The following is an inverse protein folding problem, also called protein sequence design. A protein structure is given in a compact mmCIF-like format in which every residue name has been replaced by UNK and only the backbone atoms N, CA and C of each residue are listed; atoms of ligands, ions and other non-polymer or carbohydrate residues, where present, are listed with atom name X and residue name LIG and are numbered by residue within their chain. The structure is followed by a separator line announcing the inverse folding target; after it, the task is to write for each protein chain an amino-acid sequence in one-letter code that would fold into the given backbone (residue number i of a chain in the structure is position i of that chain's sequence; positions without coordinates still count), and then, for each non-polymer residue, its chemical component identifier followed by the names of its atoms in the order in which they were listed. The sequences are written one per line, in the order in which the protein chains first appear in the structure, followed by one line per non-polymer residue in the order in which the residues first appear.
data_IF_466529593122
#
_entry.id   IF_466529593122
#
_cell.length_a   1.000
_cell.length_b   1.000
_cell.length_c   1.000
_cell.angle_alpha   90.00
_cell.angle_beta   90.00
_cell.angle_gamma   90.00
#
_symmetry.space_group_name_H-M   'P 1'
#
loop_
_entity.id
_entity.type
_entity.pdbx_description
1 polymer ?
#
# COMPACT_ATOMS: atom_id res chain seq x y z
N UNK A 1 -0.85 -15.72 -12.89
CA UNK A 1 -1.57 -15.78 -11.66
C UNK A 1 -0.81 -14.52 -10.68
N UNK A 2 -1.74 -14.03 -10.21
CA UNK A 2 -1.35 -12.95 -9.03
C UNK A 2 -0.83 -13.49 -8.10
N UNK A 3 0.38 -12.78 -7.65
CA UNK A 3 1.27 -12.39 -6.37
C UNK A 3 1.09 -12.05 -5.46
N UNK A 4 0.80 -12.43 -4.11
CA UNK A 4 0.26 -11.67 -3.38
C UNK A 4 1.57 -11.72 -2.37
N UNK A 5 1.36 -10.48 -1.45
CA UNK A 5 2.14 -10.18 -0.82
C UNK A 5 1.69 -10.92 0.73
N UNK A 6 2.96 -11.60 1.36
CA UNK A 6 2.71 -12.64 2.80
C UNK A 6 2.36 -11.07 3.91
N UNK A 7 1.92 -11.87 5.55
CA UNK A 7 2.38 -11.01 6.60
C UNK A 7 3.79 -10.96 6.81
N UNK A 8 4.89 -12.18 6.50
CA UNK A 8 6.30 -11.81 6.67
C UNK A 8 7.10 -11.35 5.94
N UNK A 9 6.46 -10.73 4.56
CA UNK A 9 7.30 -9.92 3.77
C UNK A 9 6.74 -8.40 4.22
N UNK A 10 5.60 -8.12 4.48
CA UNK A 10 4.74 -7.01 5.03
C UNK A 10 5.53 -6.43 6.24
N UNK A 11 5.72 -7.43 7.13
CA UNK A 11 6.54 -7.29 8.12
C UNK A 11 7.67 -6.73 8.42
N UNK A 12 8.75 -7.62 7.52
CA UNK A 12 10.06 -6.98 7.07
C UNK A 12 10.21 -5.55 6.43
N UNK A 13 9.63 -5.15 5.48
CA UNK A 13 9.17 -3.83 4.91
C UNK A 13 8.98 -3.02 6.28
N UNK A 14 7.78 -3.32 7.02
CA UNK A 14 7.64 -2.67 8.07
C UNK A 14 8.67 -2.06 8.71
N UNK A 15 9.73 -3.26 9.37
CA UNK A 15 10.80 -2.99 10.19
C UNK A 15 11.93 -2.15 9.16
N UNK A 16 11.88 -2.46 7.93
CA UNK A 16 13.12 -1.48 6.90
C UNK A 16 12.91 0.24 7.19
N UNK A 17 11.30 -0.07 6.67
CA UNK A 17 11.01 1.88 6.71
C UNK A 17 10.99 2.32 8.30
N UNK A 18 10.84 1.56 9.74
CA UNK A 18 11.23 2.24 10.65
C UNK A 18 12.91 2.17 10.88
N UNK A 19 13.36 1.46 10.26
CA UNK A 19 15.01 1.49 10.59
C UNK A 19 15.34 2.54 9.84
N UNK A 20 14.91 3.12 8.33
CA UNK A 20 15.28 3.80 7.67
C UNK A 20 15.04 5.18 8.07
N UNK A 21 13.48 5.24 8.59
CA UNK A 21 12.75 6.85 8.65
C UNK A 21 12.63 6.93 9.81
N UNK A 22 13.06 5.60 10.90
CA UNK A 22 12.06 6.19 12.50
C UNK A 22 11.04 5.93 12.63
N UNK A 23 10.73 6.04 13.90
CA UNK A 23 9.41 5.61 14.54
C UNK A 23 9.29 4.67 15.25
N UNK A 24 8.61 3.90 15.81
CA UNK A 24 8.20 3.24 17.34
C UNK A 24 8.01 2.05 16.01
N UNK A 25 9.00 0.61 16.73
CA UNK A 25 8.80 -0.57 16.09
C UNK A 25 7.29 -1.11 16.97
N UNK A 26 6.75 -2.21 15.90
CA UNK A 26 5.82 -3.07 16.30
C UNK A 26 4.54 -3.50 15.66
N UNK A 27 3.81 -4.59 15.87
CA UNK A 27 2.41 -5.17 15.43
C UNK A 27 2.07 -4.62 16.64
N UNK A 28 0.72 -3.40 16.26
CA UNK A 28 -0.62 -2.77 16.90
C UNK A 28 -1.77 -4.12 17.14
N UNK A 29 -1.73 -4.26 16.28
CA UNK A 29 -3.01 -5.44 16.08
C UNK A 29 -3.03 -6.64 14.53
N UNK A 30 -2.76 -7.35 14.33
CA UNK A 30 -2.13 -8.70 14.12
C UNK A 30 -3.04 -9.04 12.98
N UNK A 31 -4.32 -8.98 13.34
CA UNK A 31 -5.75 -9.12 12.93
C UNK A 31 -5.93 -8.37 11.89
N UNK A 32 -5.63 -6.82 11.67
CA UNK A 32 -5.86 -5.89 11.08
C UNK A 32 -4.96 -6.19 10.03
N UNK A 33 -3.31 -6.12 10.05
CA UNK A 33 -2.92 -6.44 9.19
C UNK A 33 -3.31 -7.75 8.26
N UNK A 34 -3.53 -8.87 9.10
CA UNK A 34 -3.65 -10.25 8.24
C UNK A 34 -5.24 -9.73 7.15
N UNK A 35 -6.14 -9.19 7.52
CA UNK A 35 -7.37 -8.51 7.05
C UNK A 35 -6.73 -7.82 5.72
N UNK A 36 -5.96 -6.71 5.53
CA UNK A 36 -5.55 -6.07 5.03
C UNK A 36 -4.84 -6.63 3.71
N UNK A 37 -3.63 -7.68 4.26
CA UNK A 37 -3.27 -8.43 3.15
C UNK A 37 -4.47 -9.26 2.66
N UNK A 38 -5.21 -10.16 3.13
CA UNK A 38 -6.13 -10.92 2.45
C UNK A 38 -7.14 -10.12 1.46
N UNK A 39 -7.68 -9.11 1.66
CA UNK A 39 -8.75 -7.93 1.03
C UNK A 39 -8.37 -7.91 -0.41
N UNK A 40 -7.30 -7.92 -0.86
CA UNK A 40 -7.43 -8.26 -2.29
C UNK A 40 -7.03 -9.38 -3.07
N UNK A 41 -7.43 -10.34 -2.63
CA UNK A 41 -7.78 -12.00 -2.87
C UNK A 41 -9.01 -12.33 -2.68
N UNK A 42 -10.05 -11.38 -2.45
CA UNK A 42 -11.56 -11.64 -2.50
C UNK A 42 -12.42 -11.97 -3.56
N UNK A 43 -11.55 -11.85 -4.57
CA UNK A 43 -12.24 -11.90 -5.83
C UNK A 43 -13.31 -10.49 -6.28
N UNK A 44 -13.00 -9.01 -5.39
CA UNK A 44 -14.12 -8.77 -5.42
C UNK A 44 -13.78 -7.97 -6.61
N UNK A 45 -12.43 -7.67 -6.71
CA UNK A 45 -11.70 -6.48 -7.49
C UNK A 45 -11.48 -6.69 -8.65
N UNK A 46 -11.67 -5.98 -9.82
CA UNK A 46 -11.53 -6.15 -11.05
C UNK A 46 -10.46 -6.54 -11.85
N UNK A 47 -9.56 -5.77 -10.97
CA UNK A 47 -7.73 -5.84 -11.73
C UNK A 47 -6.72 -5.93 -10.83
N UNK A 48 -5.46 -5.54 -11.13
CA UNK A 48 -4.42 -5.68 -10.39
C UNK A 48 -4.22 -3.98 -9.76
N UNK A 49 -4.63 -3.17 -10.49
CA UNK A 49 -5.19 -1.53 -9.87
C UNK A 49 -6.27 -1.54 -8.54
N UNK A 50 -6.82 -1.98 -9.01
CA UNK A 50 -8.08 -2.13 -8.39
C UNK A 50 -7.83 -3.20 -6.37
N UNK A 51 -6.36 -3.58 -7.04
CA UNK A 51 -6.10 -4.83 -5.89
C UNK A 51 -5.35 -3.79 -5.01
N UNK A 52 -4.33 -2.99 -6.28
CA UNK A 52 -3.47 -2.53 -5.17
C UNK A 52 -4.09 -1.28 -4.22
N UNK A 53 -5.19 -0.67 -5.03
CA UNK A 53 -5.84 0.26 -4.27
C UNK A 53 -6.42 -0.25 -2.56
N UNK A 54 -7.20 -1.47 -3.06
CA UNK A 54 -7.88 -2.11 -1.66
C UNK A 54 -6.40 -2.51 -0.59
N UNK A 55 -5.22 -2.62 -1.27
CA UNK A 55 -4.40 -2.98 -0.09
C UNK A 55 -3.46 -1.86 0.39
N UNK A 56 -3.40 -0.82 -0.72
CA UNK A 56 -3.07 0.51 0.16
C UNK A 56 -4.21 1.27 0.89
N UNK A 57 -4.84 1.43 0.50
CA UNK A 57 -6.34 1.98 1.40
C UNK A 57 -6.19 1.02 2.95
N UNK A 58 -6.35 -0.34 2.69
CA UNK A 58 -6.24 -1.03 4.12
C UNK A 58 -4.76 -0.77 5.19
N UNK A 59 -3.94 -0.91 4.53
CA UNK A 59 -2.61 -0.49 5.01
C UNK A 59 -2.11 0.30 5.68
N UNK A 60 -2.55 1.72 5.00
CA UNK A 60 -2.49 2.79 5.55
C UNK A 60 -3.88 3.40 6.63
N UNK A 61 -5.02 2.67 6.78
CA UNK A 61 -5.82 2.84 7.64
C UNK A 61 -6.05 2.42 8.65
N UNK A 62 -6.29 1.20 8.42
CA UNK A 62 -6.03 -0.22 9.66
C UNK A 62 -5.31 0.27 10.61
N UNK A 63 -4.34 0.98 10.57
CA UNK A 63 -2.88 1.38 12.01
C UNK A 63 -2.75 -0.28 12.76
N UNK A 64 -2.13 -1.19 11.81
CA UNK A 64 -1.82 -2.76 11.85
C UNK A 64 -0.70 -2.40 13.02
N UNK A 65 0.12 -1.33 12.49
CA UNK A 65 1.41 -0.84 13.31
C UNK A 65 1.20 0.24 14.03
N UNK A 66 2.42 -0.22 15.61
CA UNK A 66 2.18 1.19 16.18
C UNK A 66 2.10 2.93 15.22
N UNK A 67 3.50 2.58 14.52
CA UNK A 67 4.02 3.64 13.77
C UNK A 67 4.41 3.44 12.45
N UNK A 68 4.40 4.28 11.27
CA UNK A 68 5.02 3.93 10.30
C UNK A 68 4.00 3.04 8.98
N UNK A 69 2.54 3.51 9.68
CA UNK A 69 1.67 2.71 8.68
C UNK A 69 1.32 3.54 7.39
N UNK A 70 1.63 4.62 7.30
CA UNK A 70 1.66 5.30 5.67
C UNK A 70 2.85 4.80 5.08
N UNK A 71 3.76 5.18 5.08
CA UNK A 71 4.94 4.59 4.84
C UNK A 71 4.72 3.33 4.52
N UNK A 72 4.89 2.11 5.31
CA UNK A 72 4.81 0.67 4.90
C UNK A 72 3.44 0.60 3.83
N UNK A 73 2.57 1.13 4.40
CA UNK A 73 1.39 0.99 3.11
C UNK A 73 1.63 1.61 1.49
N UNK A 74 2.53 2.66 1.45
CA UNK A 74 3.24 2.44 0.05
C UNK A 74 4.31 1.89 -0.39
N UNK A 75 5.47 1.32 0.59
CA UNK A 75 6.01 0.47 0.29
C UNK A 75 5.54 -0.95 -0.48
N UNK A 76 4.34 -1.29 0.15
CA UNK A 76 3.63 -2.62 0.45
C UNK A 76 3.31 -2.47 -0.98
N UNK A 77 2.53 -1.80 -1.38
CA UNK A 77 1.82 -1.39 -2.73
C UNK A 77 2.73 -1.27 -3.91
N UNK A 78 3.78 0.10 -3.61
CA UNK A 78 4.56 -0.49 -5.07
C UNK A 78 5.30 -1.63 -5.17
N UNK A 79 5.34 -2.36 -4.11
CA UNK A 79 6.13 -4.13 -3.94
C UNK A 79 5.17 -5.24 -5.10
N UNK A 80 3.75 -4.53 -4.18
CA UNK A 80 2.48 -5.89 -5.00
C UNK A 80 2.46 -5.33 -6.43
N UNK A 81 2.74 -4.41 -6.76
CA UNK A 81 2.61 -3.95 -8.43
C UNK A 81 3.85 -4.09 -9.14
N UNK A 82 5.26 -4.51 -8.55
CA UNK A 82 6.08 -4.70 -9.32
C UNK A 82 6.17 -5.89 -9.27
N UNK A 83 5.80 -7.10 -8.36
CA UNK A 83 5.75 -8.24 -8.81
C UNK A 83 5.13 -8.97 -9.31
N UNK A 84 4.00 -8.30 -9.99
CA UNK A 84 2.64 -8.61 -10.34
C UNK A 84 3.30 -8.03 -12.19
N UNK A 85 4.59 -7.05 -12.10
CA UNK A 85 4.68 -6.88 -13.44
C UNK A 85 4.59 -5.50 -13.74
N UNK A 86 4.01 -4.21 -12.98
CA UNK A 86 3.39 -2.81 -12.86
C UNK A 86 4.42 -2.35 -12.52
N UNK A 87 4.47 -1.31 -12.56
CA UNK A 87 5.75 -0.01 -12.42
C UNK A 87 4.82 0.77 -12.04
N UNK A 88 4.81 1.66 -10.80
CA UNK A 88 4.53 3.02 -10.52
C UNK A 88 5.46 4.23 -10.58
N UNK A 89 4.75 4.98 -11.52
CA UNK A 89 5.80 5.66 -12.05
C UNK A 89 5.41 7.20 -12.23
N UNK A 90 5.70 7.63 -10.59
CA UNK A 90 5.38 9.40 -10.08
C UNK A 90 6.80 9.52 -9.95
N UNK A 91 7.18 10.66 -9.30
CA UNK A 91 7.92 11.05 -9.20
C UNK A 91 7.76 11.20 -7.26
N UNK A 92 8.69 11.48 -6.57
CA UNK A 92 8.26 11.37 -5.26
C UNK A 92 7.96 12.28 -4.47
N UNK A 93 8.17 13.64 -5.02
CA UNK A 93 7.19 15.58 -4.41
C UNK A 93 6.28 14.86 -5.00
N UNK A 94 5.47 14.14 -6.42
CA UNK A 94 4.09 14.46 -6.94
C UNK A 94 3.53 13.26 -5.96
N UNK A 95 3.86 12.21 -5.81
CA UNK A 95 3.36 10.93 -4.89
C UNK A 95 3.34 11.69 -3.04
N UNK A 96 3.89 12.42 -3.02
CA UNK A 96 3.91 12.82 -1.40
C UNK A 96 3.02 13.86 -1.54
N UNK A 97 2.69 14.72 -2.64
CA UNK A 97 1.89 16.15 -2.84
C UNK A 97 0.47 14.94 -2.77
N UNK A 98 0.15 14.42 -3.13
CA UNK A 98 -1.20 13.49 -3.78
C UNK A 98 -1.34 12.42 -2.70
N UNK A 99 -0.66 11.77 -1.71
CA UNK A 99 -0.81 11.44 -0.38
C UNK A 99 -1.29 12.22 0.82
N UNK A 100 -0.76 13.47 0.73
CA UNK A 100 -0.89 14.51 1.99
C UNK A 100 -1.77 15.30 1.71
N UNK A 101 -2.27 15.55 0.50
CA UNK A 101 -3.74 15.80 -0.12
C UNK A 101 -4.82 15.05 0.58
N UNK A 102 -5.33 14.04 0.50
CA UNK A 102 -5.94 13.28 0.75
C UNK A 102 -5.77 12.75 1.91
N UNK A 103 -5.17 12.90 2.68
CA UNK A 103 -4.80 13.08 3.99
C UNK A 103 -5.50 14.55 5.08
N UNK A 104 -5.25 15.62 4.32
CA UNK A 104 -5.21 16.78 4.79
C UNK A 104 -7.00 16.90 4.79
N UNK A 105 -7.79 16.41 3.83
CA UNK A 105 -9.00 16.57 3.60
C UNK A 105 -9.97 15.52 3.82
N UNK A 106 -9.17 14.18 4.58
CA UNK A 106 -9.99 12.93 5.35
C UNK A 106 -10.47 12.09 3.71
N UNK A 107 -9.65 12.41 2.62
CA UNK A 107 -10.38 11.36 1.83
C UNK A 107 -9.33 10.34 1.02
N UNK A 108 -8.14 9.67 1.89
CA UNK A 108 -7.43 8.64 1.29
C UNK A 108 -7.94 7.55 1.85
N UNK A 109 -9.09 7.14 0.06
CA UNK A 109 -10.22 6.22 -0.18
C UNK A 109 -9.35 5.34 -1.46
N UNK A 110 -10.07 4.50 -1.24
CA UNK A 110 -9.91 3.10 -2.86
C UNK A 110 -10.18 4.16 -4.12
N UNK A 111 -11.42 4.75 -4.24
CA UNK A 111 -12.19 5.59 -5.09
C UNK A 111 -11.46 6.51 -5.91
N UNK A 112 -10.35 7.22 -4.60
CA UNK A 112 -8.97 8.27 -4.90
C UNK A 112 -8.43 7.62 -5.21
N UNK A 113 -7.55 6.31 -4.70
CA UNK A 113 -6.52 5.72 -5.88
C UNK A 113 -6.50 5.14 -6.50
N UNK A 114 -7.69 4.63 -6.56
CA UNK A 114 -7.84 3.84 -8.03
C UNK A 114 -7.35 4.54 -9.36
N UNK A 115 -7.96 5.74 -9.68
CA UNK A 115 -8.15 6.94 -10.48
C UNK A 115 -6.30 7.11 -10.78
N UNK A 116 -5.50 7.77 -9.46
CA UNK A 116 -4.51 8.26 -9.37
C UNK A 116 -3.47 6.70 -9.46
N UNK A 117 -3.51 5.66 -9.41
CA UNK A 117 -3.16 4.81 -9.88
C UNK A 117 -2.46 4.27 -11.50
N UNK A 118 -4.31 3.98 -12.02
CA UNK A 118 -4.16 4.19 -13.22
C UNK A 118 -3.54 5.03 -14.13
N UNK A 119 -3.45 6.22 -13.88
CA UNK A 119 -3.01 7.01 -14.05
C UNK A 119 -0.67 7.03 -14.12
N UNK A 120 -0.40 6.35 -13.64
CA UNK A 120 0.52 6.29 -12.85
C UNK A 120 1.52 4.78 -13.35
N UNK A 121 0.45 3.62 -13.34
CA UNK A 121 0.99 2.80 -13.70
C UNK A 121 1.34 2.34 -14.97
N UNK A 122 2.58 1.60 -15.28
CA UNK A 122 2.86 1.28 -16.57
C UNK A 122 3.20 -0.62 -16.72
N UNK A 123 3.12 -1.36 -17.52
CA UNK A 123 3.68 -2.44 -17.55
C UNK A 123 5.21 -2.52 -17.87
N UNK A 124 5.49 -3.21 -17.20
CA UNK A 124 6.93 -3.95 -17.07
C UNK A 124 7.28 -4.80 -18.82
N UNK A 125 8.30 -4.07 -19.68
CA UNK A 125 8.69 -4.76 -20.93
C UNK A 125 9.90 -5.91 -20.46
#
# INVERSE_FOLDING_TARGET
MTDYLTVAEVLAMHADQIERYGGAPGVRDQGLLEAALYRPQTGYYADLVEEAAALWESLAQNHSFVDGNKRTAFAATYTFLAINGLYLRADSEETYLFIADLYKVNQFRFDKLVPWLRAHVEKRT
#
